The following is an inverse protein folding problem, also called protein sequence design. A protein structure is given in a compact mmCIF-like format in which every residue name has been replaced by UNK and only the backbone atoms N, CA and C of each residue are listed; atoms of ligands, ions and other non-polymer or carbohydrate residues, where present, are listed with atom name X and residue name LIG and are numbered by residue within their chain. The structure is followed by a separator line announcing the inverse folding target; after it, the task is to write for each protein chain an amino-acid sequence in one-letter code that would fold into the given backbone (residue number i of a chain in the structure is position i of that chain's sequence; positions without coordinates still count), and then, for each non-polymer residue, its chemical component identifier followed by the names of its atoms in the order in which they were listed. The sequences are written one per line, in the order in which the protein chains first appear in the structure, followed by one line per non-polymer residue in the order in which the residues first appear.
data_IF_873696139377
#
_entry.id   IF_873696139377
#
_cell.length_a   1.000
_cell.length_b   1.000
_cell.length_c   1.000
_cell.angle_alpha   90.00
_cell.angle_beta   90.00
_cell.angle_gamma   90.00
#
_symmetry.space_group_name_H-M   'P 1'
#
loop_
_entity.id
_entity.type
_entity.pdbx_description
1 polymer ?
#
# COMPACT_ATOMS: atom_id res chain seq x y z
N UNK A 1 11.51 -14.39 -11.86
CA UNK A 1 10.44 -13.69 -11.06
C UNK A 1 11.43 -12.16 -10.29
N UNK A 2 11.64 -11.44 -10.78
CA UNK A 2 11.77 -10.39 -9.61
C UNK A 2 10.99 -10.45 -8.42
N UNK A 3 11.33 -10.26 -7.36
CA UNK A 3 10.97 -10.20 -6.15
C UNK A 3 10.34 -8.92 -5.78
N UNK A 4 8.83 -8.83 -5.86
CA UNK A 4 8.16 -7.20 -5.43
C UNK A 4 9.11 -6.56 -4.46
N UNK A 5 8.90 -5.26 -4.26
CA UNK A 5 9.88 -4.99 -3.38
C UNK A 5 8.95 -4.76 -2.61
N UNK A 6 9.14 -4.97 -1.02
CA UNK A 6 8.44 -4.47 0.32
C UNK A 6 7.96 -3.77 0.49
N UNK A 7 7.12 -2.19 0.21
CA UNK A 7 6.91 -1.19 0.97
C UNK A 7 5.88 -1.29 2.43
N UNK A 8 5.78 0.10 3.31
CA UNK A 8 5.18 0.55 4.26
C UNK A 8 4.66 1.41 3.99
N UNK A 9 3.55 1.75 4.95
CA UNK A 9 2.26 2.50 5.20
C UNK A 9 1.89 2.84 6.27
N UNK A 10 2.12 3.56 7.08
CA UNK A 10 1.37 3.88 8.63
C UNK A 10 -0.10 3.45 7.95
N UNK A 11 -0.73 2.39 9.15
CA UNK A 11 -1.99 2.00 9.04
C UNK A 11 -2.89 2.92 9.43
N UNK A 12 -2.97 3.91 10.16
CA UNK A 12 -3.57 4.92 10.36
C UNK A 12 -4.00 5.80 9.32
N UNK A 13 -2.92 5.94 8.05
CA UNK A 13 -3.59 6.44 6.47
C UNK A 13 -4.67 5.93 5.78
N UNK A 14 -4.68 4.08 6.05
CA UNK A 14 -5.27 3.18 4.97
C UNK A 14 -6.90 3.83 4.67
N UNK A 15 -7.22 4.39 6.27
CA UNK A 15 -8.54 4.62 6.50
C UNK A 15 -9.37 5.87 5.66
N UNK A 16 -8.16 6.69 5.84
CA UNK A 16 -8.66 8.10 5.05
C UNK A 16 -7.73 8.56 3.93
N UNK A 17 -6.31 8.17 3.55
CA UNK A 17 -5.89 8.47 2.34
C UNK A 17 -4.87 7.37 1.94
N UNK A 18 -4.68 7.39 0.87
CA UNK A 18 -3.27 5.89 0.52
C UNK A 18 -2.19 6.98 0.06
N UNK A 19 -1.33 7.75 0.68
CA UNK A 19 0.06 7.81 -0.03
C UNK A 19 0.97 6.98 -0.30
N UNK A 20 1.92 7.09 -1.49
CA UNK A 20 3.06 5.94 -1.70
C UNK A 20 3.59 5.48 -0.22
N UNK A 21 3.40 4.03 -0.32
CA UNK A 21 4.28 3.45 0.52
C UNK A 21 5.73 3.55 0.25
N UNK A 22 6.51 3.44 1.30
CA UNK A 22 7.81 3.87 1.51
C UNK A 22 8.64 1.98 1.61
N UNK A 23 9.75 1.55 0.96
CA UNK A 23 10.66 0.74 0.99
C UNK A 23 10.97 1.18 2.49
N UNK A 24 11.89 2.01 2.72
CA UNK A 24 12.14 2.39 3.99
C UNK A 24 11.09 3.20 5.18
N UNK A 25 10.31 2.75 6.19
CA UNK A 25 9.73 3.73 7.04
C UNK A 25 10.17 4.98 7.24
N UNK A 26 11.47 4.59 7.50
CA UNK A 26 11.81 6.47 8.15
C UNK A 26 12.22 7.23 6.86
N UNK A 27 11.80 7.18 5.73
CA UNK A 27 11.20 8.05 4.63
C UNK A 27 10.30 9.32 5.08
N UNK A 28 9.44 8.25 6.25
CA UNK A 28 8.19 9.25 6.50
C UNK A 28 8.67 10.60 7.49
N UNK A 29 9.67 9.96 8.11
CA UNK A 29 10.42 11.21 9.09
C UNK A 29 10.58 12.22 8.54
N UNK A 30 10.39 13.46 9.31
CA UNK A 30 10.36 15.15 8.94
C UNK A 30 11.00 15.32 10.60
N UNK A 31 12.58 16.20 9.82
CA UNK A 31 13.09 16.63 11.43
C UNK A 31 12.51 18.29 11.39
N UNK A 32 11.46 18.10 12.77
CA UNK A 32 11.34 19.56 12.97
C UNK A 32 12.16 20.16 13.27
N UNK A 33 12.32 21.61 13.19
CA UNK A 33 13.66 22.52 13.71
C UNK A 33 12.93 22.49 15.25
N UNK A 34 11.83 22.45 15.47
CA UNK A 34 11.90 22.61 17.18
C UNK A 34 12.58 21.21 17.75
N UNK A 35 13.24 21.20 18.85
CA UNK A 35 13.89 19.97 19.31
C UNK A 35 12.81 19.34 20.65
N UNK A 36 13.00 17.78 20.15
CA UNK A 36 11.82 17.26 21.12
C UNK A 36 10.99 16.28 20.53
N UNK A 37 10.84 16.47 19.51
CA UNK A 37 9.64 15.80 18.32
C UNK A 37 9.83 15.54 16.93
N UNK A 38 9.44 14.43 16.20
CA UNK A 38 9.66 14.21 15.05
C UNK A 38 8.65 14.67 14.26
N UNK A 39 7.99 14.70 13.30
CA UNK A 39 7.34 14.91 11.96
C UNK A 39 6.88 13.69 11.42
N UNK A 40 5.93 12.64 11.41
CA UNK A 40 5.31 11.76 10.17
C UNK A 40 4.63 12.44 9.38
N UNK A 41 5.25 12.15 8.28
CA UNK A 41 4.37 12.79 7.13
C UNK A 41 4.59 12.31 5.69
N UNK A 42 3.68 11.94 4.57
CA UNK A 42 3.75 11.35 3.55
C UNK A 42 4.80 11.95 3.15
N UNK A 43 5.60 11.01 1.71
CA UNK A 43 6.78 11.49 1.39
C UNK A 43 6.69 12.37 0.04
N UNK A 44 4.99 12.29 -0.72
CA UNK A 44 4.75 12.69 -1.65
C UNK A 44 4.34 14.32 -1.86
N UNK A 45 4.27 14.89 -3.11
CA UNK A 45 4.50 16.44 -3.10
C UNK A 45 3.65 17.27 -1.96
N UNK A 46 4.16 18.01 -0.92
CA UNK A 46 3.47 18.36 0.21
C UNK A 46 2.53 19.69 -0.49
N UNK A 47 2.32 20.00 -1.64
CA UNK A 47 1.32 20.86 -2.57
C UNK A 47 0.54 20.23 -2.91
N UNK A 48 -0.10 19.27 -2.89
CA UNK A 48 -0.89 18.43 -3.05
C UNK A 48 -1.78 17.74 -1.88
N UNK A 49 -1.03 18.05 -0.60
CA UNK A 49 -2.10 17.81 0.44
C UNK A 49 -2.10 19.01 1.63
N UNK A 50 -3.20 19.66 1.16
CA UNK A 50 -3.78 20.93 1.71
C UNK A 50 -3.96 20.45 3.30
N UNK A 51 -3.21 19.52 3.76
CA UNK A 51 -4.18 19.47 5.20
C UNK A 51 -2.75 19.01 6.27
N UNK A 52 -2.80 19.69 7.43
CA UNK A 52 -2.20 19.40 8.54
C UNK A 52 -2.76 17.85 8.94
N UNK A 53 -3.90 17.32 8.46
CA UNK A 53 -4.77 16.04 8.86
C UNK A 53 -3.27 14.56 9.19
N UNK A 54 -2.35 15.12 7.98
CA UNK A 54 -1.18 14.11 8.02
C UNK A 54 -0.04 13.55 8.59
N UNK A 55 0.03 14.92 9.63
CA UNK A 55 1.14 15.10 10.40
C UNK A 55 1.17 14.35 12.11
N UNK A 56 1.73 13.38 11.81
CA UNK A 56 1.81 12.71 13.33
C UNK A 56 2.47 12.85 13.69
N UNK A 57 2.93 13.55 15.26
CA UNK A 57 3.85 14.30 16.22
C UNK A 57 4.16 13.04 17.13
N UNK A 58 5.40 13.01 16.81
CA UNK A 58 6.24 11.28 17.32
C UNK A 58 7.57 11.62 18.35
N UNK A 59 7.08 11.15 19.36
CA UNK A 59 8.44 11.03 20.52
C UNK A 59 9.24 9.89 19.89
N UNK A 60 10.97 9.73 20.52
CA UNK A 60 11.23 8.58 20.88
C UNK A 60 10.92 7.82 21.33
N UNK A 61 11.12 6.43 21.16
CA UNK A 61 10.53 5.19 21.83
C UNK A 61 8.88 5.05 21.90
N UNK A 62 8.44 5.91 20.68
CA UNK A 62 7.00 5.40 20.64
C UNK A 62 7.06 4.53 18.90
N UNK A 63 5.75 3.36 19.34
CA UNK A 63 5.91 2.67 18.17
C UNK A 63 5.19 2.72 17.27
N UNK A 64 5.31 3.08 16.23
CA UNK A 64 4.07 3.26 14.74
C UNK A 64 3.47 1.91 14.45
N UNK A 65 2.64 1.32 13.98
CA UNK A 65 2.19 0.28 13.30
C UNK A 65 1.78 0.64 11.50
N UNK A 66 2.27 -0.08 11.06
CA UNK A 66 2.50 -0.06 9.12
C UNK A 66 2.13 -1.28 8.94
N UNK A 67 1.64 -1.44 7.61
CA UNK A 67 0.99 -2.25 6.77
C UNK A 67 2.15 -2.48 5.52
N UNK A 68 2.43 -3.64 5.38
CA UNK A 68 3.21 -4.09 3.90
C UNK A 68 2.17 -3.76 2.60
N UNK A 69 3.33 -3.77 1.76
CA UNK A 69 2.51 -3.68 0.50
C UNK A 69 3.42 -4.13 -0.69
N UNK A 70 3.10 -4.54 -1.31
CA UNK A 70 3.58 -5.20 -2.55
C UNK A 70 2.87 -5.02 -4.00
N UNK A 71 3.71 -4.10 -5.05
CA UNK A 71 2.78 -4.14 -6.35
C UNK A 71 3.57 -4.97 -6.98
N UNK A 72 2.43 -5.98 -7.94
CA UNK A 72 2.96 -7.05 -8.35
C UNK A 72 3.17 -6.28 -10.21
N UNK A 73 2.21 -4.58 -10.68
CA UNK A 73 1.69 -4.51 -11.69
C UNK A 73 1.00 -4.87 -12.62
N UNK A 74 1.06 -5.15 -13.86
CA UNK A 74 -0.35 -5.63 -14.66
C UNK A 74 -0.42 -6.93 -15.48
N UNK A 75 -1.40 -7.38 -15.09
CA UNK A 75 -1.52 -8.91 -15.33
C UNK A 75 -2.71 -9.36 -16.37
N UNK A 76 -3.21 -9.95 -16.91
CA UNK A 76 -3.75 -10.21 -18.21
C UNK A 76 -5.15 -11.38 -17.43
N UNK A 77 -5.90 -10.99 -17.32
CA UNK A 77 -6.97 -11.92 -16.96
C UNK A 77 -8.10 -12.50 -17.95
N UNK A 78 -8.36 -13.45 -18.27
CA UNK A 78 -8.96 -13.94 -19.67
C UNK A 78 -10.88 -14.05 -18.65
N UNK A 79 -11.86 -13.71 -19.89
CA UNK A 79 -12.92 -14.12 -19.23
C UNK A 79 -13.98 -14.33 -20.39
N UNK A 80 -14.48 -15.51 -19.94
CA UNK A 80 -14.75 -15.90 -20.96
C UNK A 80 -16.47 -15.85 -21.46
N UNK A 81 -17.19 -16.18 -22.45
CA UNK A 81 -18.28 -15.40 -22.89
C UNK A 81 -19.38 -15.45 -22.02
N UNK A 82 -19.87 -16.69 -21.63
CA UNK A 82 -20.35 -17.07 -20.07
C UNK A 82 -20.15 -16.11 -18.72
N UNK A 83 -19.39 -15.19 -18.71
CA UNK A 83 -19.04 -14.52 -17.58
C UNK A 83 -18.06 -15.47 -16.43
N UNK A 84 -17.44 -16.91 -16.55
CA UNK A 84 -16.76 -17.04 -16.36
C UNK A 84 -15.17 -16.50 -16.59
N UNK A 85 -13.98 -16.32 -15.32
CA UNK A 85 -12.88 -15.95 -15.34
C UNK A 85 -11.77 -16.81 -14.97
N UNK A 86 -10.59 -16.82 -16.39
CA UNK A 86 -9.67 -18.09 -15.89
C UNK A 86 -8.48 -17.14 -14.99
N UNK A 87 -8.60 -17.48 -13.94
CA UNK A 87 -7.57 -16.79 -12.91
C UNK A 87 -5.95 -16.15 -13.50
N UNK A 88 -5.67 -15.48 -14.02
CA UNK A 88 -4.33 -14.93 -14.09
C UNK A 88 -3.09 -15.41 -13.46
N UNK A 89 -2.09 -15.38 -13.60
CA UNK A 89 -0.96 -16.19 -13.06
C UNK A 89 -0.14 -14.96 -12.30
N UNK A 90 -0.61 -14.59 -11.41
CA UNK A 90 -0.34 -13.74 -10.09
C UNK A 90 0.17 -14.59 -8.84
N UNK A 91 1.25 -13.60 -8.34
CA UNK A 91 1.90 -13.93 -7.10
C UNK A 91 0.64 -14.25 -6.06
N UNK A 92 1.01 -15.76 -5.18
CA UNK A 92 0.48 -16.50 -4.86
C UNK A 92 -0.18 -15.73 -3.13
N UNK A 93 0.20 -14.74 -3.25
CA UNK A 93 -0.19 -13.58 -1.49
C UNK A 93 -0.65 -12.23 -2.52
N UNK A 94 -0.68 -12.23 -3.42
CA UNK A 94 -2.26 -10.94 -3.85
C UNK A 94 -3.48 -10.76 -3.59
N UNK A 95 -3.90 -10.15 -3.06
CA UNK A 95 -4.80 -9.83 -2.19
C UNK A 95 -6.31 -8.76 -2.46
N UNK A 96 -5.73 -7.98 -3.86
CA UNK A 96 -5.86 -6.68 -4.20
C UNK A 96 -5.49 -6.44 -5.66
N UNK A 97 -6.91 -6.29 -6.36
CA UNK A 97 -7.40 -6.01 -7.68
C UNK A 97 -7.77 -5.14 -7.88
N UNK A 98 -7.75 -4.85 -9.63
CA UNK A 98 -8.49 -3.75 -9.88
C UNK A 98 -8.12 -3.91 -11.82
N UNK A 99 -9.51 -3.67 -12.52
CA UNK A 99 -9.89 -3.59 -14.01
C UNK A 99 -8.61 -2.42 -14.43
N UNK A 100 -7.26 -2.56 -15.34
CA UNK A 100 -6.51 -1.49 -15.67
C UNK A 100 -6.03 -0.73 -14.69
N UNK A 101 -6.34 0.47 -14.04
CA UNK A 101 -5.86 1.43 -12.85
C UNK A 101 -6.93 2.01 -12.41
N UNK A 102 -8.44 1.51 -12.56
CA UNK A 102 -9.15 1.56 -12.02
C UNK A 102 -9.79 1.37 -10.33
N UNK A 103 -8.84 1.43 -9.73
CA UNK A 103 -8.71 1.14 -8.35
C UNK A 103 -10.50 1.38 -7.73
N UNK A 104 -10.85 2.71 -7.91
CA UNK A 104 -12.38 2.95 -7.46
C UNK A 104 -13.82 2.44 -7.82
N UNK A 105 -13.51 2.16 -8.95
CA UNK A 105 -14.92 1.50 -9.55
C UNK A 105 -15.19 -0.28 -9.27
N UNK A 106 -13.45 -0.46 -9.84
CA UNK A 106 -13.28 -1.93 -9.85
C UNK A 106 -12.69 -2.98 -9.09
N UNK A 107 -12.14 -1.89 -7.85
CA UNK A 107 -11.71 -2.70 -6.50
C UNK A 107 -12.27 -4.18 -6.53
N UNK A 108 -11.21 -4.97 -6.11
CA UNK A 108 -12.25 -6.31 -5.98
C UNK A 108 -10.96 -7.29 -4.94
N UNK A 109 -11.18 -8.16 -3.62
CA UNK A 109 -10.17 -8.84 -3.31
C UNK A 109 -9.80 -10.49 -3.79
N UNK A 110 -10.55 -10.44 -4.38
CA UNK A 110 -10.35 -11.71 -5.61
C UNK A 110 -10.82 -11.50 -7.15
N UNK A 111 -9.95 -12.62 -7.74
CA UNK A 111 -10.14 -12.45 -9.08
C UNK A 111 -11.92 -13.26 -9.19
N UNK A 112 -12.67 -14.01 -8.79
CA UNK A 112 -13.51 -14.07 -8.86
C UNK A 112 -14.52 -13.32 -8.70
N UNK A 113 -14.29 -12.27 -8.04
CA UNK A 113 -15.14 -11.01 -8.19
C UNK A 113 -14.83 -10.09 -8.78
N UNK A 114 -13.69 -9.50 -8.99
CA UNK A 114 -13.10 -8.99 -10.30
C UNK A 114 -13.91 -9.31 -11.49
N UNK A 115 -13.96 -10.13 -12.30
CA UNK A 115 -14.86 -10.92 -12.58
C UNK A 115 -16.39 -10.29 -13.25
N UNK A 116 -16.51 -10.27 -11.92
CA UNK A 116 -17.84 -9.23 -11.57
C UNK A 116 -18.37 -7.97 -12.63
N UNK A 117 -16.99 -7.44 -12.19
CA UNK A 117 -16.92 -5.63 -13.14
C UNK A 117 -16.65 -6.29 -14.53
N UNK A 118 -16.16 -7.12 -15.01
CA UNK A 118 -16.40 -6.97 -16.81
C UNK A 118 -17.56 -6.77 -17.50
N UNK A 119 -17.67 -6.07 -18.40
CA UNK A 119 -18.72 -5.23 -19.17
C UNK A 119 -18.54 -6.48 -20.35
N UNK A 120 -20.18 -6.85 -21.30
CA UNK A 120 -20.03 -7.12 -22.48
C UNK A 120 -19.01 -7.16 -23.21
N UNK A 121 -18.55 -5.74 -23.54
CA UNK A 121 -17.27 -5.69 -24.46
C UNK A 121 -15.68 -6.38 -24.28
N UNK A 122 -15.71 -6.57 -22.39
CA UNK A 122 -14.83 -7.61 -21.84
C UNK A 122 -14.33 -8.59 -22.42
N UNK A 123 -15.71 -9.29 -22.65
CA UNK A 123 -16.05 -11.20 -22.83
C UNK A 123 -15.23 -11.41 -23.76
N UNK A 124 -14.81 -12.83 -24.08
CA UNK A 124 -14.34 -13.21 -24.87
C UNK A 124 -13.48 -12.14 -25.74
N UNK A 125 -12.22 -11.41 -25.33
CA UNK A 125 -11.67 -10.86 -25.81
C UNK A 125 -10.18 -11.65 -25.82
N UNK A 126 -8.97 -11.21 -26.53
CA UNK A 126 -7.83 -11.91 -25.48
C UNK A 126 -6.93 -11.31 -24.56
N UNK A 127 -8.34 -10.54 -23.35
CA UNK A 127 -7.87 -10.41 -22.09
C UNK A 127 -7.57 -9.04 -21.58
N UNK A 128 -8.55 -8.84 -20.15
CA UNK A 128 -8.60 -7.80 -19.74
C UNK A 128 -7.44 -7.52 -18.84
N UNK A 129 -6.61 -6.48 -19.01
CA UNK A 129 -5.78 -6.12 -18.03
C UNK A 129 -6.34 -6.14 -17.00
N UNK A 130 -5.60 -6.33 -16.06
CA UNK A 130 -5.91 -5.77 -14.11
C UNK A 130 -4.63 -5.72 -13.90
N UNK A 131 -4.55 -4.82 -12.50
CA UNK A 131 -3.60 -4.54 -11.90
C UNK A 131 -4.16 -5.47 -10.62
N UNK A 132 -2.67 -5.89 -10.16
CA UNK A 132 -2.51 -7.02 -8.69
C UNK A 132 -1.42 -6.35 -7.77
N UNK A 133 -2.13 -6.44 -6.61
CA UNK A 133 -1.22 -6.15 -5.52
C UNK A 133 -1.49 -6.56 -4.21
N UNK A 134 -0.89 -6.64 -2.84
CA UNK A 134 -0.73 -6.99 -1.76
C UNK A 134 -0.83 -5.84 -0.63
N UNK A 135 -1.72 -6.09 0.38
CA UNK A 135 -1.96 -5.48 1.61
C UNK A 135 -1.85 -6.55 2.54
N UNK A 136 -0.57 -6.15 3.82
CA UNK A 136 -0.66 -7.38 5.01
C UNK A 136 -1.68 -7.14 5.25
N UNK A 137 -2.44 -8.48 6.15
CA UNK A 137 -3.33 -8.50 6.98
C UNK A 137 -3.02 -7.68 8.29
N UNK A 138 -1.92 -8.06 8.67
CA UNK A 138 -0.91 -7.75 9.85
C UNK A 138 -0.31 -6.81 9.76
N UNK A 139 -0.28 -6.06 10.98
CA UNK A 139 0.85 -4.45 11.30
C UNK A 139 1.79 -5.24 11.77
N UNK A 140 3.09 -5.00 10.88
CA UNK A 140 4.45 -4.57 11.10
C UNK A 140 4.57 -3.48 12.27
N UNK A 141 5.58 -3.40 13.52
CA UNK A 141 5.59 -2.35 14.20
C UNK A 141 7.24 -1.71 14.05
N UNK A 142 7.15 -0.86 14.12
CA UNK A 142 8.44 0.38 14.31
C UNK A 142 8.58 0.92 15.20
N UNK A 143 9.65 1.16 15.96
CA UNK A 143 9.77 2.20 17.03
C UNK A 143 10.74 2.90 16.51
N UNK A 144 10.30 4.22 17.04
CA UNK A 144 11.02 5.94 16.88
C UNK A 144 12.28 5.65 17.73
N UNK A 145 13.55 5.52 16.87
CA UNK A 145 14.56 5.56 18.22
C UNK A 145 15.69 6.72 17.54
N UNK A 146 16.39 7.38 18.51
CA UNK A 146 17.38 8.23 17.96
C UNK A 146 19.05 7.44 17.74
N UNK A 147 19.53 7.70 16.55
CA UNK A 147 21.17 6.61 16.14
C UNK A 147 21.42 8.48 15.76
N UNK A 148 22.89 8.15 16.62
CA UNK A 148 24.12 9.13 16.07
C UNK A 148 23.03 11.19 15.31
N UNK A 149 21.91 11.06 16.46
CA UNK A 149 21.87 12.19 16.42
C UNK A 149 20.53 12.55 15.20
N UNK A 150 20.68 11.13 14.51
CA UNK A 150 19.31 11.15 13.47
C UNK A 150 17.83 10.32 14.37
N UNK A 151 16.99 10.74 13.75
CA UNK A 151 15.58 9.72 14.34
C UNK A 151 15.75 8.75 13.09
N UNK A 152 15.23 7.36 13.32
CA UNK A 152 15.00 6.44 12.46
C UNK A 152 13.89 5.81 13.11
N UNK A 153 13.24 4.48 12.15
CA UNK A 153 12.46 3.43 12.77
C UNK A 153 13.35 2.48 12.72
N UNK A 154 12.69 1.72 13.65
CA UNK A 154 13.37 0.27 14.03
C UNK A 154 12.60 -0.65 14.06
N UNK A 155 12.43 -1.68 13.58
CA UNK A 155 11.28 -2.81 13.54
C UNK A 155 11.08 -3.59 14.91
N UNK A 156 9.96 -3.74 15.27
CA UNK A 156 10.25 -4.11 16.81
C UNK A 156 8.81 -5.33 16.94
N UNK A 157 9.00 -5.80 18.28
CA UNK A 157 7.63 -6.96 18.50
C UNK A 157 6.23 -6.16 18.57
N UNK A 158 6.15 -4.79 18.99
CA UNK A 158 4.65 -3.94 19.19
C UNK A 158 4.90 -3.07 20.40
N UNK A 159 4.54 -2.54 20.55
CA UNK A 159 4.11 -1.93 21.98
C UNK A 159 4.44 -2.67 23.30
N UNK A 160 5.08 -2.31 23.95
CA UNK A 160 5.58 -3.50 25.17
C UNK A 160 4.40 -3.19 26.37
#
# INVERSE_FOLDING_TARGET
MTSAVTKYLPSAWLDEMNPEPQADPTAFLNKCAEPGYYLMEPVDDPEDWDSTAYHVQLQPGQVVPFLAHRQYGMHIMTVAEDGSADAPTVPADANCFCIGLDWEDTFSESIAELAKHCTEDDLGQDGVAIQAWFWSDTETHFRLVEQDGNAVFEPCAGPN
#
